data_IF_998782981353
#
_entry.id   IF_998782981353
#
_cell.length_a   1.000
_cell.length_b   1.000
_cell.length_c   1.000
_cell.angle_alpha   90.00
_cell.angle_beta   90.00
_cell.angle_gamma   90.00
#
_symmetry.space_group_name_H-M   'P 1'
#
loop_
_entity.id
_entity.type
_entity.pdbx_description
1 polymer ?
#
# COMPACT_ATOMS: atom_id res chain seq x y z
N UNK A 1 -0.18 68.83 97.12
CA UNK A 1 -0.73 68.15 98.39
C UNK A 1 -0.95 66.75 97.77
N UNK A 2 -0.29 65.75 98.65
CA UNK A 2 -0.02 64.25 98.95
C UNK A 2 0.33 63.39 97.91
N UNK A 3 1.72 62.69 98.02
CA UNK A 3 2.28 61.55 97.85
C UNK A 3 1.59 60.70 97.65
N UNK A 4 1.86 59.52 96.95
CA UNK A 4 1.24 57.70 97.21
C UNK A 4 2.11 57.34 96.36
N UNK A 5 3.01 56.30 96.99
CA UNK A 5 4.19 55.12 96.43
C UNK A 5 3.47 53.77 96.38
N UNK A 6 3.60 53.79 94.79
CA UNK A 6 3.98 52.71 93.90
C UNK A 6 4.85 51.30 94.57
N UNK A 7 4.77 49.90 94.89
CA UNK A 7 5.20 49.16 95.07
C UNK A 7 4.80 48.25 93.78
N UNK A 8 6.40 48.02 93.49
CA UNK A 8 6.81 46.85 92.45
C UNK A 8 6.20 45.88 92.97
N UNK A 9 6.03 44.72 92.44
CA UNK A 9 5.86 43.59 92.52
C UNK A 9 6.66 42.99 90.99
N UNK A 10 7.65 42.06 91.35
CA UNK A 10 8.39 41.29 90.25
C UNK A 10 7.44 40.10 90.35
N UNK A 11 6.88 39.80 88.56
CA UNK A 11 6.61 38.74 88.01
C UNK A 11 8.19 37.71 87.37
N UNK A 12 7.94 36.45 87.93
CA UNK A 12 8.80 36.24 87.31
C UNK A 12 7.69 34.95 86.30
N UNK A 13 8.35 35.55 84.91
CA UNK A 13 8.01 34.53 83.81
C UNK A 13 8.60 33.61 83.62
N UNK A 14 7.93 32.20 83.84
CA UNK A 14 8.43 30.75 83.31
C UNK A 14 8.39 30.99 81.60
N UNK A 15 9.99 30.99 81.10
CA UNK A 15 9.56 30.51 79.55
C UNK A 15 9.48 29.22 79.49
N UNK A 16 7.84 28.94 78.36
CA UNK A 16 7.53 27.27 78.23
C UNK A 16 8.39 27.63 76.78
N UNK A 17 9.38 26.66 76.48
CA UNK A 17 10.00 26.52 75.16
C UNK A 17 8.77 25.15 74.48
N UNK A 18 7.48 25.80 73.45
CA UNK A 18 7.03 25.20 72.65
C UNK A 18 8.24 24.74 71.64
N UNK A 19 8.20 23.20 71.42
CA UNK A 19 8.94 22.31 70.05
C UNK A 19 7.78 22.46 69.36
N UNK A 20 7.56 23.41 68.21
CA UNK A 20 6.95 23.02 67.02
C UNK A 20 7.97 22.49 65.94
N UNK A 21 7.66 20.88 65.90
CA UNK A 21 7.53 19.74 64.82
C UNK A 21 7.20 20.33 63.60
N UNK A 22 7.88 21.02 62.89
CA UNK A 22 7.52 21.03 61.34
C UNK A 22 7.46 19.87 60.69
N UNK A 23 7.02 19.11 60.44
CA UNK A 23 6.44 18.06 59.20
C UNK A 23 7.05 18.31 58.30
N UNK A 24 7.83 18.77 57.53
CA UNK A 24 8.01 18.94 56.12
C UNK A 24 7.42 17.77 55.16
N UNK A 25 6.55 17.76 54.87
CA UNK A 25 5.71 17.13 53.73
C UNK A 25 6.37 17.19 52.60
N UNK A 26 8.19 16.75 52.27
CA UNK A 26 8.45 16.59 50.87
C UNK A 26 7.27 16.38 49.99
N UNK A 27 6.49 16.68 49.09
CA UNK A 27 5.76 16.43 48.12
C UNK A 27 6.74 16.25 47.18
N UNK A 28 7.27 14.90 46.78
CA UNK A 28 7.76 14.50 45.40
C UNK A 28 6.65 14.52 44.52
N UNK A 29 6.97 15.45 43.69
CA UNK A 29 5.99 15.63 42.61
C UNK A 29 6.95 14.83 41.30
N UNK A 30 6.05 13.81 41.25
CA UNK A 30 6.53 12.81 39.62
C UNK A 30 6.01 13.62 38.84
N UNK A 31 7.05 14.76 38.36
CA UNK A 31 6.49 14.80 37.38
C UNK A 31 6.99 13.84 36.04
N UNK A 32 5.69 13.05 35.61
CA UNK A 32 6.19 12.03 34.52
C UNK A 32 6.60 13.11 33.23
N UNK A 33 7.55 12.71 33.28
CA UNK A 33 8.28 13.07 31.94
C UNK A 33 7.68 12.52 30.80
N UNK A 34 6.79 13.48 30.32
CA UNK A 34 5.33 13.17 29.23
C UNK A 34 7.03 13.02 28.33
N UNK A 35 7.23 11.86 27.94
CA UNK A 35 7.93 11.26 26.18
C UNK A 35 7.32 11.84 25.27
N UNK A 36 8.03 12.74 24.87
CA UNK A 36 7.89 13.93 23.71
C UNK A 36 7.70 12.71 22.14
N UNK A 37 6.44 12.52 22.10
CA UNK A 37 5.57 12.03 21.37
C UNK A 37 6.34 11.77 19.87
N UNK A 38 7.05 10.52 19.46
CA UNK A 38 7.37 10.45 18.81
C UNK A 38 6.68 10.00 17.23
N UNK A 39 7.30 11.56 15.95
CA UNK A 39 6.74 11.27 14.92
C UNK A 39 7.14 10.86 13.95
N UNK A 40 6.70 10.05 13.34
CA UNK A 40 6.68 9.17 11.84
C UNK A 40 5.73 9.53 10.30
N UNK A 41 6.57 9.87 9.72
CA UNK A 41 6.55 10.59 8.43
C UNK A 41 6.34 9.09 7.41
N UNK A 42 4.61 9.08 6.81
CA UNK A 42 4.35 8.04 5.23
C UNK A 42 4.56 8.81 4.75
N UNK A 43 4.69 7.96 3.07
CA UNK A 43 4.12 8.53 1.97
C UNK A 43 4.50 7.53 1.11
N UNK A 44 3.91 7.66 -0.16
CA UNK A 44 3.95 6.25 -1.23
C UNK A 44 2.78 5.91 -1.71
N UNK A 45 2.43 4.55 -1.34
CA UNK A 45 1.54 3.55 -2.73
C UNK A 45 0.31 4.42 -2.48
N UNK A 46 -0.44 4.71 -3.77
CA UNK A 46 -1.90 5.05 -3.15
C UNK A 46 -3.15 3.71 -3.25
N UNK A 47 -2.62 2.51 -3.74
CA UNK A 47 -3.30 1.28 -3.40
C UNK A 47 -3.05 0.84 -1.85
N UNK A 48 -2.26 1.11 -0.85
CA UNK A 48 -2.36 0.75 0.60
C UNK A 48 -2.55 1.51 1.28
N UNK A 49 -2.46 2.95 0.94
CA UNK A 49 -2.84 4.33 1.57
C UNK A 49 -4.32 3.99 2.28
N UNK A 50 -5.12 3.67 2.21
CA UNK A 50 -6.78 3.24 2.70
C UNK A 50 -6.67 2.57 4.10
N UNK A 51 -5.86 1.26 3.91
CA UNK A 51 -5.21 0.48 4.58
C UNK A 51 -4.22 1.33 5.48
N UNK A 52 -3.30 1.97 5.28
CA UNK A 52 -2.47 2.35 6.26
C UNK A 52 -2.91 3.48 7.37
N UNK A 53 -4.37 4.30 6.70
CA UNK A 53 -4.70 5.23 7.45
C UNK A 53 -5.63 4.85 9.04
N UNK A 54 -6.06 3.22 8.24
CA UNK A 54 -6.77 2.59 9.26
C UNK A 54 -6.22 1.88 10.19
N UNK A 55 -4.54 1.59 9.94
CA UNK A 55 -4.08 1.10 10.72
C UNK A 55 -2.84 2.47 11.71
N UNK A 56 -2.89 3.04 11.20
CA UNK A 56 -2.83 4.83 12.34
C UNK A 56 -3.95 4.82 12.82
N UNK A 57 -4.97 4.66 12.62
CA UNK A 57 -6.23 4.70 13.59
C UNK A 57 -6.12 3.98 14.77
N UNK A 58 -5.89 2.82 14.11
CA UNK A 58 -6.11 1.56 14.69
C UNK A 58 -4.85 1.74 16.11
N UNK A 59 -3.71 1.96 15.73
CA UNK A 59 -2.38 2.04 16.17
C UNK A 59 -2.94 2.89 17.56
N UNK A 60 -2.78 3.86 17.19
CA UNK A 60 -3.12 5.10 18.25
C UNK A 60 -3.56 4.76 19.49
N UNK A 61 -4.66 3.42 19.37
CA UNK A 61 -4.70 3.09 20.83
C UNK A 61 -3.56 2.40 21.61
N UNK A 62 -3.00 1.59 20.96
CA UNK A 62 -1.84 0.96 21.05
C UNK A 62 -0.56 1.40 21.87
N UNK A 63 -0.31 2.32 21.03
CA UNK A 63 0.76 3.42 21.38
C UNK A 63 0.20 4.90 20.79
N UNK A 64 -0.21 5.85 22.57
CA UNK A 64 -0.43 6.81 21.73
C UNK A 64 0.28 7.68 21.96
N UNK A 65 1.58 7.56 22.54
CA UNK A 65 2.95 8.11 22.21
C UNK A 65 3.32 8.13 20.76
N UNK A 66 2.72 7.53 19.94
CA UNK A 66 3.50 7.74 18.91
C UNK A 66 2.09 8.30 17.35
N UNK A 67 3.14 9.50 16.45
CA UNK A 67 2.11 10.75 16.25
C UNK A 67 2.49 9.93 14.38
N UNK A 68 1.97 9.61 13.72
CA UNK A 68 1.76 9.08 12.26
C UNK A 68 1.00 10.19 11.00
N UNK A 69 1.42 10.34 10.37
CA UNK A 69 1.13 10.81 8.97
C UNK A 69 1.28 10.14 7.77
N UNK A 70 0.17 9.74 7.10
CA UNK A 70 0.41 9.33 5.57
C UNK A 70 0.19 10.01 4.62
N UNK A 71 0.75 9.68 3.43
CA UNK A 71 0.19 10.30 2.41
C UNK A 71 0.62 9.46 0.78
N UNK A 72 -0.45 9.95 0.09
CA UNK A 72 -0.57 9.07 -1.14
C UNK A 72 -0.08 9.59 -2.52
N UNK A 73 1.27 9.67 -2.59
CA UNK A 73 2.26 10.57 -3.40
C UNK A 73 2.02 9.41 -4.53
N UNK A 74 2.43 8.37 -4.56
CA UNK A 74 2.71 6.79 -5.47
C UNK A 74 4.20 6.17 -5.13
N UNK A 75 3.84 5.23 -5.69
CA UNK A 75 4.91 3.96 -4.81
C UNK A 75 6.52 4.55 -5.30
N UNK A 76 7.06 5.45 -6.62
CA UNK A 76 8.20 6.10 -6.87
C UNK A 76 8.41 6.83 -5.96
N UNK A 77 7.60 7.64 -5.54
CA UNK A 77 8.03 8.66 -4.73
C UNK A 77 8.21 8.30 -2.70
N UNK A 78 7.14 7.08 -2.87
CA UNK A 78 7.96 6.59 -1.24
C UNK A 78 8.53 5.90 -0.99
N UNK A 79 9.47 4.93 -2.44
CA UNK A 79 10.72 4.59 -2.15
C UNK A 79 11.95 6.20 -2.72
N UNK A 80 11.84 6.82 -3.28
CA UNK A 80 12.90 7.82 -3.47
C UNK A 80 12.69 8.78 -2.41
N UNK A 81 12.04 8.69 -1.56
CA UNK A 81 12.03 9.98 -0.30
C UNK A 81 12.27 8.84 0.91
N UNK A 82 12.19 7.45 1.34
CA UNK A 82 12.89 7.02 2.31
C UNK A 82 14.27 6.35 1.56
N UNK A 83 14.39 6.12 0.18
CA UNK A 83 15.94 6.31 -0.18
C UNK A 83 16.75 7.61 0.05
N UNK A 84 16.18 8.65 0.58
CA UNK A 84 16.48 10.57 0.37
C UNK A 84 16.56 10.48 1.85
N UNK A 85 15.42 9.61 3.03
CA UNK A 85 15.84 9.85 4.14
C UNK A 85 14.51 10.86 4.87
N UNK A 86 13.48 11.49 3.28
CA UNK A 86 12.65 12.62 3.66
C UNK A 86 11.81 11.73 4.51
N UNK A 87 11.29 10.98 4.38
CA UNK A 87 10.20 9.76 5.28
C UNK A 87 10.67 8.75 6.27
N UNK A 88 10.24 8.34 7.34
CA UNK A 88 10.63 7.44 7.51
C UNK A 88 10.32 6.03 7.01
N UNK A 89 9.34 6.19 6.48
CA UNK A 89 9.01 4.60 5.99
C UNK A 89 7.97 5.22 4.71
N UNK A 90 8.72 4.41 3.50
CA UNK A 90 7.87 4.80 2.03
C UNK A 90 7.22 3.35 1.89
N UNK A 91 5.95 3.84 1.03
CA UNK A 91 5.39 2.59 1.42
C UNK A 91 5.29 2.46 -0.35
N UNK A 92 4.64 0.97 -1.19
CA UNK A 92 5.06 1.00 -2.39
C UNK A 92 4.42 -0.59 -2.61
N UNK A 93 3.99 -0.56 -4.06
CA UNK A 93 3.29 -1.78 -4.58
C UNK A 93 4.38 -2.54 -5.12
N UNK A 94 5.44 -1.81 -5.43
CA UNK A 94 6.76 -2.14 -5.97
C UNK A 94 7.46 -2.40 -5.38
N UNK A 95 8.76 -3.44 -5.29
CA UNK A 95 10.05 -3.46 -4.70
C UNK A 95 11.42 -2.73 -5.45
N UNK A 96 12.10 -2.25 -4.63
CA UNK A 96 13.20 -1.51 -5.11
C UNK A 96 13.46 -2.47 -6.48
N UNK A 97 13.96 -1.64 -7.51
CA UNK A 97 14.96 -2.37 -9.10
C UNK A 97 16.10 -2.55 -8.19
N UNK A 98 16.64 -3.89 -8.80
CA UNK A 98 18.27 -3.71 -7.90
C UNK A 98 18.79 -2.69 -8.25
N UNK A 99 19.02 -1.86 -9.40
CA UNK A 99 20.22 -1.01 -8.99
C UNK A 99 19.84 -0.12 -8.30
N UNK A 100 19.03 0.09 -7.61
CA UNK A 100 18.22 1.19 -6.37
C UNK A 100 18.86 0.38 -5.16
N UNK A 101 18.57 -1.40 -5.21
CA UNK A 101 19.03 -2.36 -4.04
C UNK A 101 20.38 -2.07 -3.83
N UNK A 102 20.96 -2.38 -4.79
CA UNK A 102 23.17 -2.27 -5.07
C UNK A 102 22.97 -0.95 -4.34
N UNK A 103 22.70 -0.06 -4.87
CA UNK A 103 23.17 1.30 -4.43
C UNK A 103 22.89 1.81 -3.01
N UNK A 104 21.47 1.30 -2.57
CA UNK A 104 21.14 1.30 -1.25
C UNK A 104 20.99 0.37 -0.15
N UNK A 105 22.31 -0.57 0.04
CA UNK A 105 22.31 -1.89 0.72
C UNK A 105 21.39 -1.48 1.91
N UNK A 106 21.33 -0.07 2.63
CA UNK A 106 20.23 -0.11 4.20
C UNK A 106 18.83 -0.07 3.81
N UNK A 107 18.54 -0.15 2.52
CA UNK A 107 17.07 0.24 2.69
C UNK A 107 16.39 -1.08 2.62
N UNK A 108 15.68 -1.35 3.22
CA UNK A 108 14.70 -2.53 3.20
C UNK A 108 13.60 -2.88 2.21
N UNK A 109 12.88 -3.35 1.61
CA UNK A 109 12.05 -3.39 1.25
C UNK A 109 11.37 -4.76 2.06
N UNK A 110 9.79 -4.51 2.67
CA UNK A 110 9.41 -5.12 4.35
C UNK A 110 8.00 -5.28 3.60
N UNK A 111 7.19 -6.50 3.16
CA UNK A 111 6.18 -7.09 2.78
C UNK A 111 5.46 -6.72 4.01
N UNK A 112 4.50 -6.36 4.02
CA UNK A 112 2.85 -5.97 4.98
C UNK A 112 1.31 -6.68 4.92
N UNK A 113 1.42 -6.79 3.68
CA UNK A 113 0.18 -7.32 3.09
C UNK A 113 0.12 -7.52 1.56
N UNK A 114 -0.55 -8.54 1.56
CA UNK A 114 -0.53 -8.83 -0.09
C UNK A 114 -2.06 -8.45 -0.54
N UNK A 115 -2.03 -7.53 -1.59
CA UNK A 115 -2.90 -7.11 -2.73
C UNK A 115 -3.33 -7.46 -3.62
N UNK A 116 -4.32 -6.70 -4.62
CA UNK A 116 -4.53 -7.30 -6.16
C UNK A 116 -4.74 -5.79 -6.62
N UNK A 117 -4.67 -5.72 -7.73
CA UNK A 117 -5.49 -4.34 -8.91
C UNK A 117 -6.49 -5.30 -9.49
N UNK A 118 -7.37 -4.70 -10.25
CA UNK A 118 -8.72 -4.86 -10.67
C UNK A 118 -8.36 -3.76 -12.21
N UNK A 119 -8.80 -4.72 -13.45
CA UNK A 119 -8.75 -3.32 -14.56
C UNK A 119 -10.44 -3.31 -14.71
N UNK A 120 -10.65 -1.97 -14.74
CA UNK A 120 -12.12 -1.41 -14.22
C UNK A 120 -12.26 -1.12 -16.20
N UNK A 121 -13.75 -1.25 -16.26
CA UNK A 121 -14.10 -0.75 -17.77
C UNK A 121 -15.36 0.02 -17.43
N UNK A 122 -15.74 1.15 -18.28
CA UNK A 122 -17.23 1.99 -18.62
C UNK A 122 -17.59 1.94 -19.34
N UNK A 123 -18.66 0.49 -19.35
CA UNK A 123 -18.92 0.30 -20.66
C UNK A 123 -20.92 0.26 -20.09
N UNK A 124 -21.42 1.13 -20.61
CA UNK A 124 -23.40 1.74 -20.07
C UNK A 124 -23.43 0.34 -20.45
N UNK A 125 -23.35 -0.03 -21.89
CA UNK A 125 -24.81 -1.40 -22.18
C UNK A 125 -24.22 -2.71 -21.65
N UNK A 126 -23.01 -2.77 -20.36
CA UNK A 126 -22.78 -3.87 -20.60
C UNK A 126 -22.66 -4.27 -18.26
N UNK A 127 -23.45 -3.06 -18.02
CA UNK A 127 -23.68 -2.93 -16.90
C UNK A 127 -24.19 -4.55 -16.19
N UNK A 128 -23.24 -4.96 -14.89
CA UNK A 128 -23.76 -6.51 -14.21
C UNK A 128 -23.01 -7.14 -15.02
N UNK A 129 -22.29 -7.30 -16.39
CA UNK A 129 -21.86 -8.29 -17.30
C UNK A 129 -20.28 -8.29 -17.28
N UNK A 130 -19.66 -8.63 -16.30
CA UNK A 130 -18.01 -8.60 -16.27
C UNK A 130 -17.50 -9.57 -17.89
N UNK A 131 -16.36 -8.41 -18.33
CA UNK A 131 -16.26 -8.98 -19.79
C UNK A 131 -14.60 -9.63 -19.17
N UNK A 132 -14.40 -10.68 -20.14
CA UNK A 132 -12.98 -11.59 -20.52
C UNK A 132 -11.73 -10.52 -20.81
N UNK A 133 -10.77 -10.21 -20.04
CA UNK A 133 -9.76 -9.66 -21.05
C UNK A 133 -8.89 -10.67 -20.42
N UNK A 134 -7.46 -10.92 -21.53
CA UNK A 134 -5.78 -11.43 -21.83
C UNK A 134 -5.04 -10.22 -21.62
N UNK A 135 -3.89 -10.79 -20.94
CA UNK A 135 -2.65 -9.31 -21.13
C UNK A 135 -2.60 -9.35 -22.90
N UNK A 136 -2.45 -10.27 -23.58
CA UNK A 136 -2.22 -9.79 -25.21
C UNK A 136 -3.34 -9.12 -26.05
N UNK A 137 -4.41 -8.77 -25.17
CA UNK A 137 -5.79 -8.17 -25.18
C UNK A 137 -5.16 -6.94 -24.90
N UNK A 138 -5.04 -6.75 -23.97
CA UNK A 138 -4.83 -5.20 -23.26
C UNK A 138 -3.52 -4.35 -23.36
N UNK A 139 -2.36 -5.40 -24.00
CA UNK A 139 -1.29 -5.14 -24.20
C UNK A 139 -1.30 -4.33 -25.78
N UNK A 140 -2.13 -5.02 -26.77
CA UNK A 140 -3.34 -4.31 -27.92
C UNK A 140 -4.06 -3.23 -27.57
N UNK A 141 -4.64 -3.06 -26.46
CA UNK A 141 -5.39 -1.86 -26.24
C UNK A 141 -4.18 -0.57 -26.00
N UNK A 142 -3.40 -0.98 -24.58
CA UNK A 142 -2.73 -0.05 -24.30
C UNK A 142 -1.02 0.51 -25.56
N UNK A 143 -0.96 -0.37 -26.61
CA UNK A 143 -0.41 0.04 -27.94
C UNK A 143 -1.40 0.27 -28.90
N UNK A 144 -2.55 0.48 -29.02
CA UNK A 144 -3.12 0.98 -30.24
C UNK A 144 -3.54 0.31 -30.98
N UNK A 145 -3.34 -1.39 -30.90
CA UNK A 145 -3.58 -1.96 -31.87
C UNK A 145 -5.18 -3.03 -31.72
N UNK A 146 -5.43 -2.71 -30.42
CA UNK A 146 -7.00 -2.64 -30.31
C UNK A 146 -7.60 -1.69 -30.07
N UNK A 147 -8.29 -1.29 -30.68
CA UNK A 147 -8.92 0.21 -30.91
C UNK A 147 -10.45 0.35 -30.23
N UNK A 148 -11.90 -0.63 -30.64
CA UNK A 148 -12.65 -0.88 -30.09
C UNK A 148 -13.35 -1.59 -29.52
N UNK A 149 -13.60 -1.68 -28.80
CA UNK A 149 -14.29 -2.62 -28.18
C UNK A 149 -15.11 -3.96 -28.53
N UNK A 150 -15.86 -3.70 -29.56
CA UNK A 150 -15.98 -4.67 -30.45
C UNK A 150 -15.62 -6.10 -31.45
N UNK A 151 -13.81 -5.55 -31.21
CA UNK A 151 -13.05 -5.61 -31.90
C UNK A 151 -12.34 -7.40 -32.16
N UNK A 152 -12.57 -8.47 -33.09
CA UNK A 152 -12.31 -9.01 -33.35
C UNK A 152 -11.46 -10.44 -31.96
N UNK A 153 -10.47 -9.48 -31.37
CA UNK A 153 -9.84 -10.09 -30.02
C UNK A 153 -10.33 -10.55 -29.04
N UNK A 154 -11.01 -9.33 -29.18
CA UNK A 154 -12.29 -8.77 -27.32
C UNK A 154 -13.23 -10.28 -27.69
N UNK A 155 -13.95 -9.93 -29.07
CA UNK A 155 -15.06 -10.55 -29.29
C UNK A 155 -14.26 -12.07 -29.29
N UNK A 156 -13.57 -12.03 -29.80
CA UNK A 156 -13.00 -14.13 -29.45
C UNK A 156 -13.20 -14.53 -28.05
N UNK A 157 -12.93 -13.42 -27.03
CA UNK A 157 -13.02 -14.16 -25.24
C UNK A 157 -14.54 -13.81 -25.01
N UNK A 158 -15.49 -13.19 -25.26
CA UNK A 158 -16.79 -12.90 -25.17
C UNK A 158 -17.63 -13.17 -25.70
N UNK A 159 -17.69 -14.58 -26.50
CA UNK A 159 -18.63 -15.04 -26.90
C UNK A 159 -20.08 -15.37 -26.35
N UNK A 160 -21.12 -15.02 -27.51
CA UNK A 160 -22.33 -14.30 -26.70
C UNK A 160 -22.74 -13.08 -26.18
N UNK A 161 -21.66 -12.05 -25.81
CA UNK A 161 -22.03 -10.76 -25.51
C UNK A 161 -21.90 -9.77 -26.47
N UNK A 162 -22.82 -9.02 -26.96
CA UNK A 162 -23.14 -8.33 -27.62
C UNK A 162 -22.07 -6.73 -27.30
N UNK A 163 -21.01 -6.80 -27.33
CA UNK A 163 -20.14 -5.75 -27.65
C UNK A 163 -20.53 -4.18 -28.15
N UNK A 164 -20.50 -3.30 -27.26
CA UNK A 164 -20.55 -1.73 -28.42
C UNK A 164 -19.44 -1.39 -29.14
N UNK A 165 -19.60 -1.02 -30.38
CA UNK A 165 -18.90 -0.47 -31.68
C UNK A 165 -18.66 0.92 -31.11
N UNK A 166 -17.48 0.96 -29.99
CA UNK A 166 -16.90 2.36 -29.34
C UNK A 166 -15.65 2.18 -29.24
N UNK A 167 -14.78 3.49 -29.88
CA UNK A 167 -13.29 3.57 -29.87
C UNK A 167 -12.70 3.77 -27.93
N UNK A 168 -11.89 2.55 -27.83
CA UNK A 168 -11.63 2.18 -26.22
C UNK A 168 -10.78 3.65 -25.92
N UNK A 169 -11.03 4.19 -24.77
CA UNK A 169 -10.46 4.94 -24.16
C UNK A 169 -9.44 4.58 -23.08
N UNK A 170 -7.97 4.05 -23.36
CA UNK A 170 -7.03 3.69 -22.00
C UNK A 170 -6.61 4.89 -20.96
N UNK A 171 -6.77 4.61 -19.79
CA UNK A 171 -6.34 5.32 -18.67
C UNK A 171 -5.53 4.86 -17.80
N UNK A 172 -4.08 5.93 -17.86
CA UNK A 172 -2.89 5.30 -17.67
C UNK A 172 -2.37 5.98 -15.95
N UNK A 173 -1.65 5.66 -15.44
CA UNK A 173 -0.92 6.60 -14.29
C UNK A 173 0.11 7.81 -14.81
N UNK A 174 -0.32 8.89 -14.22
CA UNK A 174 0.88 10.05 -14.89
C UNK A 174 2.15 10.13 -13.93
N UNK A 175 1.85 9.62 -12.97
CA UNK A 175 2.89 9.51 -12.06
C UNK A 175 4.04 8.22 -12.05
N UNK A 176 5.15 7.85 -11.42
CA UNK A 176 5.71 6.72 -10.84
C UNK A 176 4.86 5.66 -10.21
N UNK A 177 4.35 4.95 -10.34
CA UNK A 177 3.23 3.93 -9.80
C UNK A 177 3.66 2.98 -9.26
N UNK A 178 3.19 1.91 -8.38
CA UNK A 178 3.36 0.25 -8.31
C UNK A 178 2.07 -0.11 -9.20
N UNK A 179 1.10 0.35 -9.05
CA UNK A 179 0.31 0.08 -9.82
C UNK A 179 0.06 -0.37 -11.25
N UNK A 180 1.04 0.97 -12.04
CA UNK A 180 1.87 0.84 -13.26
C UNK A 180 2.87 -0.64 -12.98
N UNK A 181 4.09 -0.43 -12.45
CA UNK A 181 4.52 -1.58 -12.10
C UNK A 181 3.98 -2.85 -12.43
N UNK A 182 2.43 -3.26 -11.30
CA UNK A 182 2.11 -4.54 -11.17
C UNK A 182 1.82 -5.09 -12.92
N UNK A 183 0.64 -3.70 -13.22
CA UNK A 183 -0.04 -3.76 -14.44
C UNK A 183 0.59 -4.57 -15.69
N UNK A 184 1.97 -3.62 -15.50
CA UNK A 184 3.28 -3.36 -16.76
C UNK A 184 3.62 -4.85 -16.80
N UNK A 185 3.87 -5.55 -15.30
CA UNK A 185 4.58 -7.04 -15.15
C UNK A 185 3.45 -8.27 -16.32
N UNK A 186 2.31 -7.88 -15.57
CA UNK A 186 1.13 -8.74 -16.44
C UNK A 186 1.07 -8.93 -17.56
N UNK A 187 1.36 -7.74 -18.14
CA UNK A 187 1.45 -7.45 -19.68
C UNK A 187 2.33 -7.69 -20.41
N UNK A 188 3.82 -7.62 -19.62
CA UNK A 188 5.31 -8.54 -19.90
C UNK A 188 5.28 -10.08 -20.11
N UNK A 189 4.73 -10.78 -19.01
CA UNK A 189 4.73 -12.11 -18.43
C UNK A 189 3.79 -12.99 -19.16
N UNK A 190 2.62 -11.87 -19.59
CA UNK A 190 1.45 -12.91 -20.30
C UNK A 190 1.83 -12.37 -22.16
N UNK A 191 2.39 -11.56 -22.70
CA UNK A 191 2.75 -11.46 -24.11
C UNK A 191 4.46 -12.04 -24.02
N UNK A 192 4.51 -13.11 -24.13
CA UNK A 192 6.32 -13.84 -24.07
C UNK A 192 7.03 -13.63 -25.59
N UNK A 193 8.20 -13.46 -25.18
CA UNK A 193 9.15 -13.22 -26.77
C UNK A 193 8.38 -14.21 -28.06
N UNK A 194 8.19 -13.01 -29.01
CA UNK A 194 7.54 -13.85 -30.34
C UNK A 194 9.18 -14.32 -30.48
N UNK A 195 10.17 -14.43 -30.76
CA UNK A 195 11.18 -15.37 -30.98
C UNK A 195 11.30 -16.56 -30.55
N UNK A 196 10.35 -16.86 -29.53
CA UNK A 196 10.73 -18.59 -29.28
C UNK A 196 9.17 -19.29 -29.64
N UNK A 197 8.19 -18.31 -29.74
CA UNK A 197 6.93 -19.21 -29.89
C UNK A 197 6.37 -18.53 -31.27
N UNK A 198 5.93 -18.85 -32.87
CA UNK A 198 5.59 -18.97 -33.92
C UNK A 198 3.63 -18.90 -33.87
N UNK A 199 3.08 -18.27 -32.54
CA UNK A 199 1.98 -18.39 -32.66
C UNK A 199 1.22 -17.50 -32.69
N UNK A 200 0.12 -17.17 -33.61
CA UNK A 200 -0.69 -16.38 -34.53
C UNK A 200 -1.63 -15.44 -33.39
N UNK A 201 -1.21 -14.93 -31.78
CA UNK A 201 -2.40 -14.55 -31.28
C UNK A 201 -1.75 -13.46 -30.45
N UNK A 202 -0.04 -12.76 -31.06
CA UNK A 202 -0.04 -11.92 -30.33
C UNK A 202 0.41 -10.25 -30.57
N UNK A 203 -0.82 -9.72 -30.45
CA UNK A 203 -1.35 -8.43 -31.27
C UNK A 203 -0.04 -7.38 -30.61
N UNK A 204 0.52 -7.07 -29.79
CA UNK A 204 1.83 -6.47 -29.41
C UNK A 204 2.73 -7.11 -28.32
N UNK A 205 3.78 -7.42 -28.90
CA UNK A 205 5.10 -7.64 -28.24
C UNK A 205 5.66 -6.83 -27.22
N UNK A 206 4.87 -6.82 -25.78
CA UNK A 206 4.74 -5.66 -24.77
C UNK A 206 6.21 -6.17 -24.08
N UNK A 207 6.99 -6.87 -24.25
CA UNK A 207 8.17 -8.02 -23.31
C UNK A 207 9.43 -6.60 -23.60
N UNK A 208 9.84 -6.97 -25.52
CA UNK A 208 10.39 -6.39 -25.83
C UNK A 208 10.65 -4.89 -26.11
N UNK A 209 9.33 -4.54 -26.20
CA UNK A 209 9.12 -2.95 -26.73
C UNK A 209 9.13 -2.08 -25.65
N UNK A 210 8.19 -2.37 -24.29
CA UNK A 210 8.16 -1.72 -23.24
C UNK A 210 8.53 -2.38 -21.80
N UNK A 211 8.36 -3.17 -21.43
CA UNK A 211 8.54 -3.98 -20.57
C UNK A 211 7.83 -3.84 -19.29
N UNK A 212 8.56 -3.42 -18.03
CA UNK A 212 7.61 -2.80 -16.92
C UNK A 212 8.44 -2.31 -16.03
N UNK A 213 8.16 -1.22 -15.61
CA UNK A 213 8.34 -0.19 -14.24
C UNK A 213 7.38 0.70 -13.69
N UNK A 214 7.78 1.30 -12.77
CA UNK A 214 7.07 1.86 -11.91
C UNK A 214 6.36 3.41 -12.83
N UNK A 215 7.24 3.43 -13.70
CA UNK A 215 7.52 4.10 -15.34
C UNK A 215 7.52 3.82 -16.19
N UNK A 216 6.79 3.85 -17.08
CA UNK A 216 7.33 2.73 -18.67
C UNK A 216 6.93 4.48 -19.66
N UNK A 217 7.42 3.99 -21.22
CA UNK A 217 7.46 4.51 -22.19
C UNK A 217 6.52 4.39 -22.72
N UNK A 218 5.04 4.54 -22.26
CA UNK A 218 3.99 4.41 -23.31
C UNK A 218 4.16 4.51 -24.41
N UNK A 219 3.53 3.66 -25.30
CA UNK A 219 3.04 4.01 -26.62
C UNK A 219 2.14 5.11 -26.74
N UNK A 220 2.50 5.72 -27.93
CA UNK A 220 1.24 6.64 -27.61
C UNK A 220 -0.01 6.30 -28.63
N UNK A 221 -0.81 6.22 -28.07
CA UNK A 221 -2.59 5.69 -28.18
C UNK A 221 -3.51 7.24 -28.20
N UNK A 222 -4.00 7.19 -29.59
CA UNK A 222 -4.91 8.73 -29.52
C UNK A 222 -6.05 8.26 -28.70
N UNK A 223 -6.33 9.52 -27.87
CA UNK A 223 -7.57 9.60 -27.12
C UNK A 223 -7.19 8.68 -25.71
N UNK A 224 -6.06 8.31 -25.61
CA UNK A 224 -5.70 7.93 -23.78
C UNK A 224 -5.89 9.21 -23.09
N UNK A 225 -6.36 8.36 -21.75
CA UNK A 225 -5.89 9.67 -20.54
C UNK A 225 -4.74 9.36 -19.61
N UNK A 226 -4.82 9.98 -18.78
CA UNK A 226 -3.78 10.03 -17.65
C UNK A 226 -4.46 10.62 -16.35
N UNK A 227 -4.30 9.72 -15.06
CA UNK A 227 -4.99 10.43 -13.76
C UNK A 227 -3.48 10.16 -13.06
N UNK A 228 -4.13 10.79 -11.75
CA UNK A 228 -2.76 11.09 -10.56
C UNK A 228 -3.55 9.99 -9.22
N UNK A 229 -2.53 9.03 -9.30
CA UNK A 229 -3.18 7.59 -8.02
C UNK A 229 -4.62 7.29 -8.42
N UNK A 230 -4.90 6.29 -7.28
CA UNK A 230 -6.25 5.38 -7.76
C UNK A 230 -7.31 6.37 -7.46
N UNK A 231 -7.49 7.40 -6.82
CA UNK A 231 -9.04 8.14 -7.00
C UNK A 231 -8.83 9.01 -7.99
N UNK A 232 -7.82 9.81 -8.87
CA UNK A 232 -7.86 10.35 -10.02
C UNK A 232 -8.17 9.01 -11.31
N UNK A 233 -7.85 8.02 -11.12
CA UNK A 233 -7.79 6.87 -12.08
C UNK A 233 -9.21 6.63 -11.81
N UNK A 234 -10.10 6.21 -10.54
CA UNK A 234 -11.22 5.79 -10.45
C UNK A 234 -12.09 6.65 -11.20
N UNK A 235 -12.20 8.06 -10.71
CA UNK A 235 -12.82 9.44 -11.22
C UNK A 235 -12.75 9.48 -12.84
N UNK A 236 -11.65 9.02 -13.46
CA UNK A 236 -11.45 9.48 -14.87
C UNK A 236 -12.17 8.22 -15.61
N UNK A 237 -11.67 7.33 -15.09
CA UNK A 237 -12.42 5.77 -16.09
C UNK A 237 -14.16 6.00 -15.88
N UNK A 238 -14.20 6.51 -14.59
CA UNK A 238 -15.97 6.87 -14.16
C UNK A 238 -16.81 7.88 -14.99
N UNK A 239 -16.04 8.67 -15.51
CA UNK A 239 -16.41 9.66 -16.13
C UNK A 239 -16.43 9.30 -17.59
N UNK A 240 -15.34 8.80 -18.12
CA UNK A 240 -15.33 8.63 -19.30
C UNK A 240 -16.14 7.24 -19.73
N UNK A 241 -17.17 7.00 -20.63
CA UNK A 241 -17.62 6.26 -21.22
C UNK A 241 -16.62 5.80 -21.64
N UNK A 242 -16.53 4.39 -22.23
CA UNK A 242 -15.64 2.88 -22.99
C UNK A 242 -14.24 3.29 -22.51
N UNK A 243 -13.86 3.69 -21.09
CA UNK A 243 -12.54 3.60 -20.89
C UNK A 243 -12.35 2.53 -20.16
N UNK A 244 -10.86 2.33 -19.85
CA UNK A 244 -10.96 1.25 -18.99
C UNK A 244 -8.94 1.19 -18.80
N UNK A 245 -8.99 0.82 -17.25
CA UNK A 245 -8.01 1.43 -16.50
C UNK A 245 -7.48 0.06 -15.74
N UNK A 246 -6.51 0.40 -14.48
CA UNK A 246 -6.11 -0.65 -13.63
C UNK A 246 -6.54 0.35 -12.70
N UNK A 247 -6.98 -0.51 -11.51
CA UNK A 247 -7.23 0.19 -10.32
C UNK A 247 -6.76 -0.49 -9.09
N UNK A 248 -6.64 0.12 -8.01
CA UNK A 248 -6.18 -0.77 -6.72
C UNK A 248 -7.25 -1.64 -6.36
N UNK A 249 -7.37 -3.08 -5.69
CA UNK A 249 -8.01 -3.30 -5.23
C UNK A 249 -9.23 -2.62 -3.85
N UNK A 250 -8.20 -1.78 -3.29
CA UNK A 250 -8.45 -1.17 -2.45
C UNK A 250 -10.04 -0.05 -2.37
N UNK A 251 -9.88 0.36 -4.09
CA UNK A 251 -11.06 1.23 -4.51
C UNK A 251 -12.42 0.42 -4.89
N UNK A 252 -12.36 -1.01 -4.82
CA UNK A 252 -13.45 -2.01 -5.40
C UNK A 252 -14.59 -1.64 -5.34
N UNK A 253 -14.70 -1.06 -4.37
CA UNK A 253 -16.32 -0.94 -3.38
C UNK A 253 -16.90 0.72 -3.62
N UNK A 254 -15.76 1.44 -4.13
CA UNK A 254 -16.11 3.03 -5.16
C UNK A 254 -15.92 2.92 -6.13
N UNK A 255 -15.24 1.94 -6.76
CA UNK A 255 -15.51 1.37 -8.28
C UNK A 255 -17.16 0.63 -8.49
N UNK A 256 -17.36 0.12 -7.75
CA UNK A 256 -18.71 -0.49 -7.84
C UNK A 256 -20.01 0.18 -7.55
N UNK A 257 -20.00 0.97 -7.03
CA UNK A 257 -20.67 2.46 -6.42
C UNK A 257 -20.45 3.15 -7.76
N UNK A 258 -19.79 3.60 -8.81
CA UNK A 258 -19.26 4.74 -9.75
C UNK A 258 -20.33 3.63 -10.97
N UNK A 259 -20.35 2.31 -10.52
CA UNK A 259 -21.20 1.38 -11.98
C UNK A 259 -20.09 1.16 -13.16
N UNK A 260 -18.67 1.17 -12.10
CA UNK A 260 -17.61 0.71 -13.47
C UNK A 260 -17.86 -1.17 -13.18
N UNK A 261 -17.18 -2.12 -14.22
CA UNK A 261 -17.35 -3.43 -13.99
C UNK A 261 -15.59 -3.51 -14.23
N UNK A 262 -15.39 -4.81 -12.99
CA UNK A 262 -14.12 -6.00 -13.17
C UNK A 262 -13.67 -6.57 -13.87
N UNK A 263 -13.10 -6.65 -14.93
CA UNK A 263 -12.85 -7.57 -16.26
C UNK A 263 -12.40 -8.81 -15.34
N UNK A 264 -12.76 -9.74 -15.57
CA UNK A 264 -12.13 -11.16 -15.67
C UNK A 264 -11.02 -10.97 -16.27
N UNK A 265 -9.82 -11.31 -15.59
CA UNK A 265 -8.25 -11.78 -16.22
C UNK A 265 -8.02 -13.13 -16.56
N UNK A 266 -7.17 -13.04 -17.78
CA UNK A 266 -6.78 -14.34 -18.42
C UNK A 266 -5.74 -14.99 -17.09
N UNK A 267 -5.58 -15.89 -16.70
CA UNK A 267 -4.30 -16.00 -15.95
C UNK A 267 -3.77 -17.33 -16.23
N UNK A 268 -2.78 -17.63 -15.99
CA UNK A 268 -1.15 -18.55 -17.16
C UNK A 268 -1.94 -20.00 -17.70
N UNK A 269 -3.42 -20.58 -16.90
CA UNK A 269 -4.08 -21.59 -16.84
C UNK A 269 -5.57 -21.36 -18.03
N UNK A 270 -5.24 -20.02 -18.77
CA UNK A 270 -6.13 -19.79 -19.82
C UNK A 270 -7.12 -19.61 -18.90
N UNK A 271 -7.61 -19.45 -17.28
CA UNK A 271 -8.97 -19.23 -16.87
C UNK A 271 -9.29 -17.42 -16.80
N UNK A 272 -10.67 -17.35 -16.68
CA UNK A 272 -10.48 -16.13 -16.88
C UNK A 272 -11.14 -16.19 -15.29
N UNK A 273 -10.24 -15.07 -14.35
CA UNK A 273 -11.07 -14.79 -13.06
C UNK A 273 -10.95 -13.33 -12.47
N UNK A 274 -11.64 -13.19 -11.61
CA UNK A 274 -11.90 -12.20 -10.73
C UNK A 274 -11.21 -12.37 -9.36
N UNK A 275 -10.49 -10.71 -8.88
CA UNK A 275 -9.76 -10.98 -7.36
C UNK A 275 -10.71 -11.64 -6.86
N UNK A 276 -10.77 -12.84 -6.01
CA UNK A 276 -11.81 -12.49 -4.71
C UNK A 276 -10.19 -13.34 -3.97
N UNK A 277 -10.60 -13.15 -2.19
CA UNK A 277 -9.98 -14.11 -1.32
C UNK A 277 -9.42 -14.93 -1.55
N UNK A 278 -10.40 -16.05 -2.06
CA UNK A 278 -9.56 -17.12 -2.57
C UNK A 278 -8.94 -17.45 -3.65
N UNK A 279 -9.15 -16.39 -4.85
CA UNK A 279 -8.21 -16.80 -6.32
C UNK A 279 -6.53 -15.81 -5.78
N UNK A 280 -6.94 -14.71 -5.46
CA UNK A 280 -5.82 -13.93 -4.53
C UNK A 280 -4.80 -14.73 -3.31
N UNK A 281 -5.33 -15.64 -2.60
CA UNK A 281 -5.02 -16.90 -1.98
C UNK A 281 -3.77 -18.06 -2.78
N UNK A 282 -4.39 -18.14 -3.52
CA UNK A 282 -4.15 -19.33 -4.73
C UNK A 282 -2.89 -18.76 -5.51
N UNK A 283 -3.02 -17.68 -5.77
CA UNK A 283 -1.54 -16.74 -6.50
C UNK A 283 -0.73 -16.65 -5.81
N UNK A 284 -0.59 -16.01 -4.32
CA UNK A 284 0.20 -16.34 -3.38
C UNK A 284 0.70 -17.55 -3.30
N UNK A 285 -0.09 -18.20 -3.03
CA UNK A 285 0.44 -19.94 -2.43
C UNK A 285 1.63 -20.07 -3.28
N UNK A 286 1.54 -20.02 -4.67
CA UNK A 286 2.19 -20.17 -6.33
C UNK A 286 3.50 -19.76 -6.03
N UNK A 287 3.79 -18.48 -5.46
CA UNK A 287 4.77 -18.04 -5.86
C UNK A 287 5.25 -17.54 -4.63
N UNK A 288 4.81 -17.21 -3.61
CA UNK A 288 5.32 -17.41 -1.79
C UNK A 288 6.61 -17.98 -1.79
N UNK A 289 6.56 -19.14 -1.57
CA UNK A 289 7.30 -20.16 -1.37
C UNK A 289 8.81 -19.66 -1.89
N UNK A 290 9.15 -18.96 -2.78
CA UNK A 290 9.96 -18.17 -3.89
C UNK A 290 10.82 -17.36 -3.21
N UNK A 291 10.21 -16.68 -1.99
CA UNK A 291 10.56 -15.13 -1.62
C UNK A 291 12.09 -15.07 -0.90
N UNK A 292 12.80 -14.03 -1.53
CA UNK A 292 14.00 -14.65 -1.27
C UNK A 292 14.75 -13.63 -0.19
N UNK A 293 15.51 -13.88 0.61
CA UNK A 293 15.58 -13.23 2.29
C UNK A 293 15.70 -11.67 2.10
N UNK A 294 15.83 -10.85 0.61
CA UNK A 294 15.22 -9.59 0.50
C UNK A 294 14.09 -9.03 0.33
N UNK A 295 13.27 -10.08 0.16
CA UNK A 295 11.68 -10.19 -0.53
C UNK A 295 10.95 -9.53 -1.19
N UNK A 296 11.87 -9.06 -2.32
CA UNK A 296 12.30 -8.58 -3.38
C UNK A 296 11.28 -9.78 -4.37
N UNK A 297 10.09 -9.48 -4.58
CA UNK A 297 9.49 -11.04 -5.42
C UNK A 297 8.11 -10.67 -6.17
N UNK A 298 8.60 -10.40 -7.56
CA UNK A 298 6.68 -10.43 -8.30
C UNK A 298 5.93 -11.50 -8.00
N UNK A 299 4.77 -10.99 -7.64
CA UNK A 299 3.66 -12.10 -7.87
C UNK A 299 2.30 -12.23 -9.03
N UNK A 300 3.02 -11.24 -10.29
CA UNK A 300 2.15 -10.84 -10.84
C UNK A 300 1.96 -12.16 -11.94
N UNK A 301 1.02 -12.97 -12.26
CA UNK A 301 0.46 -13.29 -13.41
C UNK A 301 1.46 -15.01 -12.79
N UNK A 302 1.01 -15.38 -11.90
CA UNK A 302 1.06 -16.74 -11.08
C UNK A 302 0.68 -17.82 -11.39
N UNK A 303 1.43 -18.98 -11.44
CA UNK A 303 0.61 -20.08 -12.56
C UNK A 303 -0.32 -20.81 -11.27
N UNK A 304 -0.94 -21.89 -12.10
CA UNK A 304 -2.16 -22.58 -11.38
C UNK A 304 -3.60 -21.89 -11.77
N UNK A 305 -4.57 -22.70 -12.02
CA UNK A 305 -5.96 -22.42 -12.47
C UNK A 305 -6.81 -21.87 -11.87
N UNK A 306 -6.56 -21.31 -10.58
CA UNK A 306 -7.13 -20.45 -9.52
C UNK A 306 -6.18 -19.18 -9.34
N UNK A 307 -5.54 -19.05 -10.05
CA UNK A 307 -4.57 -17.92 -9.33
C UNK A 307 -4.59 -16.84 -10.11
N UNK A 308 -5.45 -15.84 -9.08
CA UNK A 308 -5.10 -14.38 -10.12
C UNK A 308 -3.93 -13.33 -10.63
N UNK A 309 -4.39 -12.87 -11.50
CA UNK A 309 -3.33 -12.37 -12.29
C UNK A 309 -2.56 -11.45 -11.60
N UNK A 310 -2.98 -10.21 -10.96
CA UNK A 310 -2.55 -9.47 -10.72
C UNK A 310 -2.82 -9.02 -9.17
N UNK A 311 -1.41 -9.49 -8.62
CA UNK A 311 -1.42 -9.26 -7.06
C UNK A 311 0.10 -9.27 -6.95
N UNK A 312 -0.14 -8.68 -5.68
CA UNK A 312 1.91 -8.06 -5.35
C UNK A 312 2.23 -7.91 -3.98
N UNK A 313 2.77 -8.04 -3.02
CA UNK A 313 3.08 -7.59 -1.96
C UNK A 313 3.36 -6.15 -1.90
N UNK A 314 2.40 -5.74 -0.38
CA UNK A 314 2.45 -4.04 -0.28
C UNK A 314 3.81 -3.89 0.24
N UNK A 315 4.51 -3.40 0.09
CA UNK A 315 5.72 -2.86 1.02
C UNK A 315 6.01 -1.49 1.59
N UNK A 316 6.53 -1.75 2.55
CA UNK A 316 7.19 -0.86 3.41
C UNK A 316 9.03 -0.58 2.98
N UNK A 317 8.97 0.47 2.85
CA UNK A 317 10.64 0.84 2.17
C UNK A 317 10.67 1.62 3.00
N UNK A 318 12.42 1.14 4.28
CA UNK A 318 12.56 1.41 5.55
C UNK A 318 13.97 1.57 5.62
N UNK A 319 14.74 2.38 5.50
CA UNK A 319 16.41 2.67 6.28
C UNK A 319 16.70 1.92 7.22
N UNK A 320 17.47 0.71 7.61
CA UNK A 320 17.65 -0.04 8.81
C UNK A 320 18.57 1.64 9.51
N UNK A 321 18.82 2.44 9.17
CA UNK A 321 19.31 3.59 10.06
C UNK A 321 17.91 4.65 10.47
N UNK A 322 17.58 4.37 11.73
CA UNK A 322 16.89 6.10 12.29
C UNK A 322 17.32 7.04 12.44
N UNK A 323 16.78 8.10 12.70
CA UNK A 323 17.81 9.29 13.08
C UNK A 323 17.80 9.08 14.78
N UNK A 324 16.72 8.36 15.38
CA UNK A 324 16.98 8.19 17.43
C UNK A 324 16.83 6.48 17.29
N UNK A 325 17.39 5.87 18.11
CA UNK A 325 16.34 4.67 19.22
C UNK A 325 14.88 4.75 18.92
N UNK A 326 14.05 5.79 19.77
CA UNK A 326 12.93 5.60 19.59
C UNK A 326 12.50 5.95 18.56
N UNK A 327 12.90 7.01 17.19
CA UNK A 327 11.90 6.85 16.09
C UNK A 327 11.89 4.73 15.83
N UNK A 328 13.64 4.71 15.61
CA UNK A 328 13.91 3.14 15.15
C UNK A 328 12.75 2.15 15.92
N UNK A 329 12.59 2.26 17.21
CA UNK A 329 11.42 1.16 18.40
C UNK A 329 10.53 1.61 17.81
N UNK A 330 10.07 2.41 17.64
CA UNK A 330 8.04 3.06 16.83
C UNK A 330 8.03 2.65 15.81
N UNK A 331 8.94 2.77 15.03
CA UNK A 331 8.68 1.91 13.57
C UNK A 331 9.08 0.56 13.44
N UNK A 332 9.58 0.12 14.06
CA UNK A 332 9.81 -1.41 14.42
C UNK A 332 8.75 -1.84 15.01
N UNK A 333 8.20 -1.51 15.84
CA UNK A 333 6.70 -2.21 16.85
C UNK A 333 5.41 -2.05 15.80
N UNK A 334 5.26 -0.82 15.05
CA UNK A 334 4.37 -0.11 14.47
C UNK A 334 3.93 -1.39 13.53
N UNK A 335 5.83 -1.97 12.79
CA UNK A 335 5.22 -2.72 11.65
C UNK A 335 5.41 -3.59 11.72
N UNK A 336 5.68 -4.38 12.89
CA UNK A 336 5.74 -5.90 13.29
C UNK A 336 3.99 -5.87 13.93
N UNK A 337 3.21 -4.52 14.24
CA UNK A 337 1.83 -4.70 14.60
C UNK A 337 1.22 -4.97 13.45
N UNK A 338 1.45 -4.18 12.45
CA UNK A 338 1.00 -4.00 11.56
C UNK A 338 0.84 -5.59 10.50
N UNK A 339 1.66 -6.23 10.13
CA UNK A 339 1.93 -7.45 9.89
C UNK A 339 1.14 -8.99 11.12
N UNK A 340 0.80 -8.57 12.31
CA UNK A 340 0.01 -9.33 13.40
C UNK A 340 -1.03 -9.44 12.97
N UNK A 341 -1.32 -10.95 12.86
CA UNK A 341 -2.65 -11.91 12.94
C UNK A 341 -3.75 -10.60 14.14
N UNK A 342 -2.68 -10.71 15.32
CA UNK A 342 -4.12 -9.64 15.98
C UNK A 342 -4.07 -8.30 15.98
N UNK A 343 -2.80 -7.91 15.31
CA UNK A 343 -2.98 -6.63 15.19
C UNK A 343 -3.81 -6.07 13.64
N UNK A 344 -3.04 -5.48 12.79
CA UNK A 344 -3.03 -5.28 11.47
C UNK A 344 -3.25 -5.93 10.31
N UNK A 345 -3.08 -7.17 10.26
CA UNK A 345 -2.81 -7.71 9.59
C UNK A 345 -4.69 -9.10 10.05
N UNK A 346 -5.27 -8.08 11.14
CA UNK A 346 -6.68 -8.60 11.52
C UNK A 346 -7.72 -8.84 10.57
N UNK A 347 -8.50 -9.73 10.03
CA UNK A 347 -9.69 -9.96 8.99
C UNK A 347 -10.45 -8.18 8.71
N UNK A 348 -10.97 -7.97 10.24
CA UNK A 348 -11.49 -6.50 10.36
C UNK A 348 -10.82 -5.44 9.93
N UNK A 349 -9.88 -5.22 9.33
CA UNK A 349 -8.81 -4.43 8.80
C UNK A 349 -8.88 -4.76 7.25
N UNK A 350 -8.23 -6.07 7.10
CA UNK A 350 -7.83 -6.22 5.63
C UNK A 350 -9.03 -6.50 4.93
N UNK A 351 -9.92 -6.77 5.15
CA UNK A 351 -11.49 -6.99 4.35
C UNK A 351 -11.89 -5.85 4.01
N UNK A 352 -11.91 -5.13 4.81
CA UNK A 352 -12.37 -3.49 4.19
C UNK A 352 -11.68 -2.84 2.69
N UNK A 353 -10.35 -3.75 2.64
CA UNK A 353 -9.39 -2.91 1.02
C UNK A 353 -9.32 -4.38 0.53
N UNK A 354 -10.22 -5.12 0.93
CA UNK A 354 -9.69 -6.80 -0.12
C UNK A 354 -8.56 -6.94 -0.04
N UNK A 355 -7.78 -6.79 0.87
CA UNK A 355 -6.21 -7.43 0.97
C UNK A 355 -6.34 -8.27 1.50
N UNK A 356 -5.40 -9.61 1.96
CA UNK A 356 -4.97 -10.65 2.45
C UNK A 356 -3.78 -10.67 3.40
N UNK A 357 -3.71 -11.09 4.32
CA UNK A 357 -2.80 -11.61 5.28
C UNK A 357 -1.35 -12.19 4.90
N UNK A 358 -0.23 -11.56 5.07
CA UNK A 358 0.69 -12.63 4.76
C UNK A 358 0.52 -14.18 5.09
N UNK A 359 1.20 -15.00 4.10
CA UNK A 359 1.81 -16.31 4.28
C UNK A 359 1.94 -16.11 5.99
N UNK A 360 2.19 -17.23 7.20
CA UNK A 360 2.96 -17.08 8.11
C UNK A 360 4.57 -16.86 7.81
N UNK A 361 5.29 -18.03 7.04
CA UNK A 361 6.72 -17.89 6.21
C UNK A 361 6.89 -16.59 5.99
N UNK A 362 6.63 -15.65 5.31
CA UNK A 362 6.57 -14.33 4.88
C UNK A 362 6.66 -13.64 6.06
N UNK A 363 6.05 -13.27 6.63
CA UNK A 363 5.96 -12.85 8.20
C UNK A 363 7.03 -12.92 8.86
N UNK A 364 7.01 -14.38 8.52
CA UNK A 364 8.42 -14.30 9.36
C UNK A 364 9.95 -14.25 8.76
N UNK A 365 10.16 -13.73 7.12
CA UNK A 365 10.88 -13.38 6.80
C UNK A 365 10.59 -11.59 7.18
N UNK A 366 9.89 -11.20 7.25
CA UNK A 366 9.36 -9.39 7.65
C UNK A 366 9.85 -9.26 8.92
N UNK A 367 9.50 -10.02 9.85
CA UNK A 367 9.99 -9.76 10.95
C UNK A 367 11.67 -9.96 11.52
N UNK A 368 12.31 -10.82 10.68
CA UNK A 368 13.78 -10.70 10.38
C UNK A 368 14.13 -9.23 9.68
N UNK A 369 13.49 -8.97 9.08
CA UNK A 369 14.19 -7.47 8.22
C UNK A 369 13.50 -6.76 9.27
N UNK A 370 12.43 -6.37 10.03
CA UNK A 370 11.80 -5.50 10.80
C UNK A 370 13.63 -5.35 12.22
N UNK A 371 13.69 -6.42 12.44
CA UNK A 371 15.15 -6.27 13.27
C UNK A 371 15.63 -5.99 13.19
N UNK A 372 16.19 -5.51 11.85
CA UNK A 372 17.49 -5.03 11.61
C UNK A 372 17.33 -3.17 12.11
N UNK A 373 16.53 -2.86 11.72
CA UNK A 373 15.86 -1.07 12.04
C UNK A 373 16.12 -0.86 13.45
N UNK A 374 17.36 0.21 12.99
CA UNK A 374 18.01 0.72 14.68
C UNK A 374 18.04 2.32 14.35
#
# INVERSE_FOLDING_TARGET
MSACRTRRTRTVRRAGFTLALAAGIAALSFAAAQSAAVTVVETGSTLIYPLFNSWIAAYAKVDPGLRMTAGATGSEAGISQAIAKQVQIGTSDAYMSDNQAMANPQILNIPLAISAQTVEANLPELRGTPLKLSGPVLAGIYSGKVRDWDAAPIAALNGGVRLPHHTIVPVRRAEGSGDTFIFTQFLTFSTPDLHLQATANILYDWESRIGYGTTVSWPSVPGSLTASGNDGMLQTIARTPYAVGYLGISFKADADKAGLEAAMLENQDGKFLLPTAATITAAAAALTPRTPPDERLTLAFAPGPDSYPLINYEYAVVSTRQPNPQVASAISNFLLWCISPQGGSAASLLDRVHFIALPTAIRALSEIQIAKIQ
#
